data_IF_877575522701
#
_entry.id   IF_877575522701
#
_cell.length_a   1.000
_cell.length_b   1.000
_cell.length_c   1.000
_cell.angle_alpha   90.00
_cell.angle_beta   90.00
_cell.angle_gamma   90.00
#
_symmetry.space_group_name_H-M   'P 1'
#
loop_
_entity.id
_entity.type
_entity.pdbx_description
1 polymer ?
#
# COMPACT_ATOMS: atom_id res chain seq x y z
N UNK A 1 10.63 -22.06 -9.91
CA UNK A 1 10.10 -21.01 -9.66
C UNK A 1 10.09 -20.77 -8.36
N UNK A 2 11.05 -19.78 -7.78
CA UNK A 2 11.22 -18.90 -6.34
C UNK A 2 9.64 -19.03 -5.68
N UNK A 3 9.93 -19.33 -4.56
CA UNK A 3 8.31 -19.70 -3.56
C UNK A 3 8.02 -18.08 -3.34
N UNK A 4 9.22 -16.74 -3.55
CA UNK A 4 8.47 -16.01 -3.07
C UNK A 4 7.96 -14.88 -4.15
N UNK A 5 7.81 -15.63 -5.48
CA UNK A 5 7.11 -15.40 -6.60
C UNK A 5 5.80 -15.47 -6.40
N UNK A 6 5.39 -16.52 -5.55
CA UNK A 6 4.16 -17.10 -5.36
C UNK A 6 3.63 -16.56 -4.28
N UNK A 7 3.96 -15.90 -2.90
CA UNK A 7 3.34 -15.18 -2.27
C UNK A 7 3.39 -13.73 -2.93
N UNK A 8 3.94 -13.07 -3.65
CA UNK A 8 4.13 -11.83 -4.56
C UNK A 8 2.95 -11.51 -5.47
N UNK A 9 2.52 -12.96 -6.14
CA UNK A 9 1.72 -12.79 -7.03
C UNK A 9 0.18 -12.85 -5.95
N UNK A 10 -0.12 -13.79 -4.95
CA UNK A 10 -0.93 -14.13 -4.70
C UNK A 10 -1.34 -13.15 -3.57
N UNK A 11 -0.74 -11.85 -2.97
CA UNK A 11 -0.99 -10.51 -2.64
C UNK A 11 -1.11 -9.52 -3.64
N UNK A 12 -0.75 -9.31 -4.58
CA UNK A 12 -1.61 -8.83 -5.92
C UNK A 12 -2.91 -8.99 -6.42
N UNK A 13 -3.21 -10.05 -6.10
CA UNK A 13 -4.73 -10.92 -6.92
C UNK A 13 -5.79 -10.15 -5.88
N UNK A 14 -5.46 -10.09 -5.08
CA UNK A 14 -6.86 -8.96 -4.12
C UNK A 14 -6.81 -7.25 -4.65
N UNK A 15 -5.54 -6.90 -4.71
CA UNK A 15 -5.31 -5.35 -5.77
C UNK A 15 -5.67 -5.64 -7.41
N UNK A 16 -5.49 -6.38 -7.61
CA UNK A 16 -5.90 -6.74 -9.91
C UNK A 16 -7.10 -6.89 -9.26
N UNK A 17 -8.14 -7.09 -8.26
CA UNK A 17 -9.64 -7.57 -8.56
C UNK A 17 -10.37 -6.32 -8.10
N UNK A 18 -9.70 -5.62 -7.57
CA UNK A 18 -9.84 -4.27 -7.14
C UNK A 18 -9.89 -2.97 -8.63
N UNK A 19 -8.78 -3.09 -8.97
CA UNK A 19 -7.81 -2.37 -9.88
C UNK A 19 -8.14 -2.99 -10.87
N UNK A 20 -9.56 -2.61 -11.38
CA UNK A 20 -10.17 -3.48 -12.32
C UNK A 20 -10.35 -2.15 -13.55
N UNK A 21 -11.08 -2.65 -15.07
CA UNK A 21 -10.99 -1.87 -15.86
C UNK A 21 -11.98 -0.56 -16.10
N UNK A 22 -12.94 -0.59 -14.74
CA UNK A 22 -13.71 0.26 -14.43
C UNK A 22 -13.44 1.32 -13.77
N UNK A 23 -11.91 1.27 -13.03
CA UNK A 23 -11.08 2.04 -12.20
C UNK A 23 -10.64 2.57 -12.98
N UNK A 24 -9.72 1.97 -14.43
CA UNK A 24 -8.75 2.74 -15.04
C UNK A 24 -9.66 3.58 -15.63
N UNK A 25 -11.23 3.22 -16.39
CA UNK A 25 -11.91 4.20 -17.21
C UNK A 25 -12.30 5.29 -16.57
N UNK A 26 -12.29 5.30 -15.09
CA UNK A 26 -13.03 6.50 -14.18
C UNK A 26 -11.52 7.08 -13.56
N UNK A 27 -11.17 6.53 -12.78
CA UNK A 27 -9.96 7.07 -12.37
C UNK A 27 -8.49 6.62 -12.75
N UNK A 28 -8.17 7.15 -13.90
CA UNK A 28 -6.84 6.86 -14.89
C UNK A 28 -5.62 6.85 -14.04
N UNK A 29 -5.42 7.92 -13.16
CA UNK A 29 -4.59 8.15 -12.45
C UNK A 29 -4.37 7.67 -11.39
N UNK A 30 -5.21 7.13 -10.33
CA UNK A 30 -4.71 6.52 -9.79
C UNK A 30 -4.65 4.74 -9.77
N UNK A 31 -5.02 4.62 -10.94
CA UNK A 31 -4.66 2.94 -11.80
C UNK A 31 -3.36 3.28 -11.94
N UNK A 32 -3.30 4.23 -12.58
CA UNK A 32 -1.65 4.33 -12.87
C UNK A 32 -0.67 4.27 -12.13
N UNK A 33 -1.11 4.77 -10.97
CA UNK A 33 -0.12 4.62 -9.47
C UNK A 33 -0.12 3.37 -9.03
N UNK A 34 -1.22 2.62 -8.93
CA UNK A 34 -1.50 1.66 -8.68
C UNK A 34 -0.59 0.24 -9.54
N UNK A 35 -0.25 0.90 -10.83
CA UNK A 35 0.47 -0.07 -11.28
C UNK A 35 2.07 0.09 -10.99
N UNK A 36 2.38 1.78 -11.18
CA UNK A 36 3.79 2.04 -10.38
C UNK A 36 4.22 1.50 -9.50
N UNK A 37 3.52 1.45 -8.35
CA UNK A 37 3.06 0.59 -7.08
C UNK A 37 3.59 -0.58 -7.20
N UNK A 38 2.93 -1.11 -7.73
CA UNK A 38 3.09 -2.82 -7.96
C UNK A 38 4.31 -2.82 -9.05
N UNK A 39 4.75 -2.36 -9.57
CA UNK A 39 6.19 -2.55 -10.42
C UNK A 39 7.50 -2.20 -9.41
N UNK A 40 7.26 -1.06 -8.86
CA UNK A 40 7.98 -0.93 -7.48
C UNK A 40 8.27 -1.68 -6.57
N UNK A 41 7.22 -2.61 -6.08
CA UNK A 41 7.58 -3.71 -5.69
C UNK A 41 8.04 -4.71 -5.66
N UNK A 42 7.57 -5.38 -7.16
CA UNK A 42 8.38 -6.60 -7.80
C UNK A 42 9.83 -6.20 -7.94
N UNK A 43 10.16 -5.13 -8.76
CA UNK A 43 11.67 -4.76 -8.38
C UNK A 43 12.65 -4.81 -6.66
N UNK A 44 11.70 -4.22 -5.96
CA UNK A 44 12.24 -4.35 -4.66
C UNK A 44 12.95 -6.04 -4.37
N UNK A 45 11.48 -6.60 -4.18
CA UNK A 45 11.34 -7.58 -3.78
C UNK A 45 12.72 -9.14 -4.50
N UNK A 46 12.48 -8.96 -5.99
CA UNK A 46 13.58 -9.14 -6.63
C UNK A 46 14.99 -8.87 -6.60
N UNK A 47 15.16 -7.39 -6.24
CA UNK A 47 16.39 -6.77 -5.96
C UNK A 47 17.10 -7.70 -5.35
N UNK A 48 18.44 -8.54 -6.06
CA UNK A 48 19.91 -8.96 -4.96
C UNK A 48 20.38 -8.17 -4.50
N UNK A 49 21.29 -8.95 -3.02
CA UNK A 49 22.07 -8.22 -2.34
C UNK A 49 21.55 -6.69 -1.61
N UNK A 50 20.40 -6.70 -1.54
CA UNK A 50 20.04 -5.41 -0.40
C UNK A 50 19.95 -5.74 1.02
N UNK A 51 20.31 -5.00 2.09
CA UNK A 51 20.56 -5.13 3.22
C UNK A 51 19.11 -5.54 3.68
N UNK A 52 18.39 -6.79 4.54
CA UNK A 52 17.24 -7.32 4.62
C UNK A 52 16.15 -6.04 5.30
N UNK A 53 16.60 -5.46 6.35
CA UNK A 53 16.18 -4.44 6.98
C UNK A 53 15.76 -3.23 6.35
N UNK A 54 16.56 -3.07 5.13
CA UNK A 54 16.45 -1.95 4.01
C UNK A 54 15.27 -2.11 3.23
N UNK A 55 16.06 -3.37 3.01
CA UNK A 55 14.49 -4.04 1.99
C UNK A 55 13.48 -4.13 2.60
N UNK A 56 13.12 -4.81 3.66
CA UNK A 56 11.60 -4.25 4.37
C UNK A 56 11.18 -3.30 4.91
N UNK A 57 11.88 -2.10 4.99
CA UNK A 57 11.67 -0.89 5.26
C UNK A 57 10.92 0.05 4.18
N UNK A 58 12.05 -0.24 3.27
CA UNK A 58 11.06 -0.18 1.80
C UNK A 58 10.05 -0.60 0.96
N UNK A 59 9.95 -2.13 1.82
CA UNK A 59 8.54 -2.70 1.36
C UNK A 59 7.91 -2.24 1.61
N UNK A 60 7.55 -2.03 3.02
CA UNK A 60 6.63 -1.47 3.95
C UNK A 60 5.89 0.23 3.58
N UNK A 61 7.12 0.88 3.21
CA UNK A 61 6.50 2.40 2.65
C UNK A 61 5.88 1.84 1.63
N UNK A 62 6.17 0.95 0.65
CA UNK A 62 5.19 0.70 -0.93
C UNK A 62 4.28 0.15 -0.27
N UNK A 63 3.65 -0.48 0.24
CA UNK A 63 2.72 -1.42 0.86
C UNK A 63 1.79 -0.50 1.76
N UNK A 64 2.58 0.88 2.86
CA UNK A 64 1.62 1.51 3.05
C UNK A 64 0.74 2.65 1.94
N UNK A 65 1.33 3.33 0.95
CA UNK A 65 1.43 4.10 -0.23
C UNK A 65 0.17 3.35 -0.45
N UNK A 66 0.20 1.87 -1.24
CA UNK A 66 -0.53 1.20 -2.04
C UNK A 66 -2.28 0.98 -0.92
N UNK A 67 -2.06 1.08 0.55
CA UNK A 67 -3.09 0.71 1.10
C UNK A 67 -4.21 2.16 1.30
N UNK A 68 -3.33 2.76 1.76
CA UNK A 68 -3.78 4.59 1.58
C UNK A 68 -4.17 4.80 0.39
N UNK A 69 -3.84 4.47 -0.71
CA UNK A 69 -4.58 4.76 -2.26
C UNK A 69 -5.75 3.87 -2.42
N UNK A 70 -5.82 2.83 -1.93
CA UNK A 70 -6.77 2.26 -1.84
C UNK A 70 -8.42 2.36 -0.81
N UNK A 71 -7.68 2.63 0.56
CA UNK A 71 -8.64 3.17 1.30
C UNK A 71 -9.26 4.47 0.84
N UNK A 72 -8.74 5.84 0.53
CA UNK A 72 -8.80 6.63 -0.33
C UNK A 72 -10.16 6.33 -1.08
N UNK A 73 -9.55 5.59 -2.39
CA UNK A 73 -10.48 4.99 -3.49
C UNK A 73 -11.84 4.32 -2.96
N UNK A 74 -12.06 3.78 -2.01
CA UNK A 74 -12.51 3.13 -1.48
C UNK A 74 -13.82 3.76 -0.91
N UNK A 75 -13.27 4.92 0.22
CA UNK A 75 -14.23 6.36 0.48
C UNK A 75 -14.74 6.84 -0.76
N UNK A 76 -14.20 7.18 -1.82
CA UNK A 76 -14.52 7.60 -3.19
C UNK A 76 -15.23 7.05 -3.87
N UNK A 77 -15.40 5.38 -4.10
CA UNK A 77 -16.31 4.61 -4.44
C UNK A 77 -17.59 4.63 -3.53
N UNK A 78 -17.28 5.12 -2.54
CA UNK A 78 -18.93 4.54 -1.25
C UNK A 78 -19.73 5.78 -1.30
N UNK A 79 -19.31 7.03 -1.99
CA UNK A 79 -20.28 8.31 -1.77
C UNK A 79 -20.24 8.33 -3.74
N UNK A 80 -21.01 7.97 -4.25
CA UNK A 80 -20.64 8.44 -5.51
C UNK A 80 -21.73 9.32 -5.66
N UNK A 81 -22.53 9.79 -5.03
CA UNK A 81 -23.44 10.72 -5.32
C UNK A 81 -23.26 12.48 -4.41
N UNK A 82 -21.89 12.75 -3.97
CA UNK A 82 -21.12 13.42 -3.47
C UNK A 82 -20.35 13.49 -4.93
N UNK A 83 -20.29 15.08 -5.18
CA UNK A 83 -18.89 15.40 -5.89
C UNK A 83 -17.67 15.10 -5.48
N UNK A 84 -16.61 14.72 -6.43
CA UNK A 84 -15.63 13.91 -5.46
C UNK A 84 -15.32 14.27 -4.86
N UNK A 85 -15.39 13.33 -3.90
CA UNK A 85 -14.59 13.92 -2.15
C UNK A 85 -13.23 14.28 -1.96
N UNK A 86 -12.64 13.32 -3.36
CA UNK A 86 -11.39 14.17 -3.55
C UNK A 86 -10.88 13.89 -4.54
N UNK A 87 -10.17 14.94 -5.33
CA UNK A 87 -9.44 14.69 -6.65
C UNK A 87 -8.36 13.29 -6.92
N UNK A 88 -8.40 12.82 -7.87
CA UNK A 88 -7.33 11.96 -7.51
C UNK A 88 -5.87 12.28 -7.40
N UNK A 89 -5.32 13.14 -7.80
CA UNK A 89 -4.32 14.19 -7.85
C UNK A 89 -3.98 14.02 -6.39
N UNK A 90 -5.38 14.12 -5.74
CA UNK A 90 -4.69 14.91 -3.84
C UNK A 90 -4.71 13.04 -3.26
N UNK A 91 -5.47 12.39 -4.03
CA UNK A 91 -5.46 10.77 -3.47
C UNK A 91 -4.07 10.47 -3.28
N UNK A 92 -3.55 10.61 -4.70
CA UNK A 92 -2.14 10.03 -4.90
C UNK A 92 -1.21 10.64 -3.98
N UNK A 93 -1.25 11.98 -3.38
CA UNK A 93 -0.52 13.08 -3.03
C UNK A 93 -0.52 12.52 -1.36
N UNK A 94 -1.69 12.61 -0.97
CA UNK A 94 -1.98 11.94 0.44
C UNK A 94 -1.03 10.63 0.68
N UNK A 95 -1.55 9.97 -0.45
CA UNK A 95 -0.65 8.34 -0.46
C UNK A 95 0.92 7.95 0.16
N UNK A 96 1.36 9.04 -1.11
CA UNK A 96 2.67 9.29 -0.80
C UNK A 96 3.01 9.99 0.26
N UNK A 97 2.45 10.60 0.78
CA UNK A 97 2.88 11.70 1.96
C UNK A 97 2.96 11.05 3.38
N UNK A 98 2.11 10.12 3.42
CA UNK A 98 1.35 9.68 4.95
C UNK A 98 1.87 8.30 4.77
N UNK A 99 2.24 7.43 3.83
CA UNK A 99 3.20 6.19 3.78
C UNK A 99 3.85 6.17 5.04
N UNK A 100 4.98 6.93 5.55
CA UNK A 100 5.97 6.75 6.49
C UNK A 100 5.22 6.99 8.03
N UNK A 101 4.10 7.18 7.96
CA UNK A 101 2.85 7.37 9.18
C UNK A 101 2.39 6.45 8.88
N UNK A 102 1.75 5.67 8.14
CA UNK A 102 0.49 4.76 8.16
C UNK A 102 0.67 3.73 9.56
N UNK A 103 2.20 2.73 9.63
CA UNK A 103 2.04 2.03 10.37
C UNK A 103 2.62 2.17 11.62
N UNK A 104 2.52 3.64 12.04
CA UNK A 104 2.58 4.23 13.16
C UNK A 104 0.81 4.24 13.38
N UNK A 105 0.26 4.64 12.93
CA UNK A 105 -1.35 4.91 13.45
C UNK A 105 -2.30 3.68 13.10
N UNK A 106 -1.91 2.53 11.94
CA UNK A 106 -1.95 1.32 12.37
C UNK A 106 -2.14 0.53 13.80
N UNK A 107 -0.80 0.86 14.13
CA UNK A 107 -0.87 0.40 15.59
C UNK A 107 -0.89 1.31 16.87
N UNK A 108 -1.28 2.27 16.98
CA UNK A 108 -2.08 2.98 17.69
C UNK A 108 -0.57 3.75 18.53
N UNK A 109 0.00 3.97 17.34
CA UNK A 109 1.20 5.06 18.02
C UNK A 109 1.07 6.46 17.49
N UNK A 110 1.55 7.54 18.24
CA UNK A 110 0.84 8.65 18.06
C UNK A 110 2.63 9.19 17.18
N UNK A 111 1.90 10.25 16.14
CA UNK A 111 3.14 10.91 15.27
C UNK A 111 3.99 10.75 15.84
N UNK A 112 4.00 11.98 17.24
CA UNK A 112 4.99 12.32 18.08
C UNK A 112 5.71 11.79 18.68
N UNK A 113 5.50 9.82 18.46
CA UNK A 113 5.93 8.95 19.50
C UNK A 113 7.39 8.81 18.86
N UNK A 114 8.18 8.14 18.96
CA UNK A 114 9.62 7.42 18.72
C UNK A 114 8.92 6.13 17.82
N UNK A 115 9.15 5.76 16.78
CA UNK A 115 9.12 4.51 16.28
C UNK A 115 9.71 3.67 16.60
N UNK A 116 8.80 2.55 17.41
CA UNK A 116 9.63 1.07 18.21
C UNK A 116 10.88 0.69 17.03
N UNK A 117 12.05 0.62 17.33
CA UNK A 117 12.85 0.03 16.73
C UNK A 117 12.50 -1.59 16.75
N UNK A 118 11.54 -2.52 16.86
CA UNK A 118 11.18 -3.72 16.69
C UNK A 118 10.50 -3.87 15.11
N UNK A 119 11.11 -5.30 14.57
CA UNK A 119 10.01 -5.59 13.70
C UNK A 119 8.85 -5.29 14.07
N UNK A 120 8.02 -5.12 13.34
CA UNK A 120 6.06 -5.29 13.16
C UNK A 120 6.07 -6.73 12.55
N UNK A 121 6.15 -7.12 13.79
CA UNK A 121 5.92 -8.70 13.96
C UNK A 121 4.23 -8.82 13.70
N UNK A 122 3.57 -9.05 12.96
CA UNK A 122 2.20 -9.70 13.23
C UNK A 122 2.03 -10.88 14.31
N UNK A 123 1.75 -10.49 15.35
CA UNK A 123 1.24 -11.68 15.76
C UNK A 123 -0.46 -11.68 15.94
N UNK A 124 -0.56 -12.89 15.15
CA UNK A 124 -1.93 -13.30 15.07
C UNK A 124 -2.62 -13.27 16.37
N UNK A 125 -3.56 -12.52 16.46
CA UNK A 125 -4.25 -12.80 17.65
C UNK A 125 -5.01 -14.29 17.47
N UNK A 126 -4.00 -14.76 18.49
CA UNK A 126 -4.53 -16.64 18.73
C UNK A 126 -3.62 -17.52 19.20
N UNK A 127 -2.66 -17.04 19.72
CA UNK A 127 -1.93 -18.06 20.84
C UNK A 127 -2.42 -17.68 22.30
N UNK A 128 -3.69 -18.34 22.46
CA UNK A 128 -3.26 -18.98 24.21
C UNK A 128 -2.94 -20.09 24.18
#
# INVERSE_FOLDING_TARGET
>A
MSSDYNYLTRYFVYFDSLYSVAIEEKYSKIYTEYLLIREEYYQLVTKPHLDWFVQMHQILQIDARLQILTDLLKIELKYPDCEDVFNESDIIEISRNDAKNYYKEVCGIRLNEPVPHSLLHFVPNGLK
#
